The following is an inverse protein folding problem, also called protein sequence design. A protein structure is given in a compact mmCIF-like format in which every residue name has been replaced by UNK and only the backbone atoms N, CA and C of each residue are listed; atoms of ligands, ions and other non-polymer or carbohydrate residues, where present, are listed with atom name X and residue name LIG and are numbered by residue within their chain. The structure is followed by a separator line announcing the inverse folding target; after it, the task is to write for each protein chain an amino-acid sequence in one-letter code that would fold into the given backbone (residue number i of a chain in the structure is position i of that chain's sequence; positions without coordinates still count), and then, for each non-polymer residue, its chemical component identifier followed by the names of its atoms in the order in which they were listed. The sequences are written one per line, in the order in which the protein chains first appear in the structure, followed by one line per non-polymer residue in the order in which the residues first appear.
data_IF_764665000832
#
_entry.id   IF_764665000832
#
_cell.length_a   1.000
_cell.length_b   1.000
_cell.length_c   1.000
_cell.angle_alpha   90.00
_cell.angle_beta   90.00
_cell.angle_gamma   90.00
#
_symmetry.space_group_name_H-M   'P 1'
#
loop_
_entity.id
_entity.type
_entity.pdbx_description
1 polymer ?
#
# COMPACT_ATOMS: atom_id res chain seq x y z
N UNK A 1 -4.52 2.91 43.83
CA UNK A 1 -4.45 2.15 42.75
C UNK A 1 -3.30 0.84 43.10
N UNK A 2 -3.22 -0.40 43.54
CA UNK A 2 -2.28 -1.26 43.51
C UNK A 2 -1.95 -1.25 41.96
N UNK A 3 -0.21 -1.16 42.24
CA UNK A 3 -0.14 -1.45 40.91
C UNK A 3 0.10 -3.14 40.59
N UNK A 4 -0.73 -3.79 39.42
CA UNK A 4 -0.74 -5.45 38.84
C UNK A 4 1.38 -5.73 39.17
N UNK A 5 1.01 -7.14 39.71
CA UNK A 5 2.07 -7.80 40.37
C UNK A 5 2.66 -7.75 38.96
N UNK A 6 3.89 -7.62 38.50
CA UNK A 6 5.14 -7.64 37.50
C UNK A 6 5.86 -8.39 37.61
N UNK A 7 6.06 -8.94 37.03
CA UNK A 7 7.56 -10.25 37.28
C UNK A 7 8.72 -9.31 36.07
N UNK A 8 9.56 -9.39 36.18
CA UNK A 8 10.30 -9.02 34.91
C UNK A 8 11.35 -10.03 34.71
N UNK A 9 11.51 -10.34 33.42
CA UNK A 9 12.47 -11.45 32.73
C UNK A 9 13.42 -10.87 31.92
N UNK A 10 14.73 -10.87 32.88
CA UNK A 10 15.73 -10.48 31.82
C UNK A 10 16.20 -11.14 30.37
N UNK A 11 15.96 -10.33 29.67
CA UNK A 11 16.47 -11.46 28.02
C UNK A 11 17.93 -10.64 27.64
N UNK A 12 18.30 -11.65 26.79
CA UNK A 12 19.55 -11.17 26.09
C UNK A 12 19.45 -10.63 24.70
N UNK A 13 18.26 -9.93 24.09
CA UNK A 13 17.82 -9.60 22.73
C UNK A 13 18.44 -7.94 22.81
N UNK A 14 18.94 -7.69 21.79
CA UNK A 14 20.05 -6.82 21.55
C UNK A 14 18.84 -5.42 20.65
N UNK A 15 18.39 -4.51 20.97
CA UNK A 15 17.96 -3.08 20.67
C UNK A 15 17.81 -3.20 19.23
N UNK A 16 17.27 -3.03 18.30
CA UNK A 16 17.15 -2.77 16.42
C UNK A 16 16.28 -1.73 16.62
N UNK A 17 16.27 -0.99 15.52
CA UNK A 17 15.46 0.19 15.04
C UNK A 17 14.70 -0.79 13.59
N UNK A 18 15.43 -2.00 13.08
CA UNK A 18 15.53 -2.24 11.67
C UNK A 18 14.64 -3.64 12.56
N UNK A 19 12.90 -2.96 11.14
CA UNK A 19 12.03 -4.31 11.34
C UNK A 19 12.26 -5.34 11.20
N UNK A 20 13.24 -5.66 10.75
CA UNK A 20 13.69 -7.39 10.44
C UNK A 20 14.11 -7.85 11.73
N UNK A 21 15.26 -7.63 12.53
CA UNK A 21 15.77 -7.55 13.55
C UNK A 21 14.84 -7.60 15.08
N UNK A 22 14.12 -6.58 14.98
CA UNK A 22 12.71 -6.57 15.55
C UNK A 22 11.60 -7.65 15.42
N UNK A 23 11.61 -7.61 14.86
CA UNK A 23 10.22 -8.48 14.42
C UNK A 23 10.95 -9.98 14.56
N UNK A 24 12.29 -10.58 14.76
CA UNK A 24 12.87 -11.70 15.03
C UNK A 24 12.86 -11.81 16.77
N UNK A 25 12.97 -10.89 17.21
CA UNK A 25 13.09 -10.87 18.12
C UNK A 25 11.78 -11.16 19.15
N UNK A 26 10.58 -10.46 19.00
CA UNK A 26 9.42 -10.05 19.12
C UNK A 26 8.64 -11.44 18.64
N UNK A 27 9.17 -12.15 17.53
CA UNK A 27 8.44 -13.65 17.30
C UNK A 27 8.94 -14.92 18.32
N UNK A 28 10.48 -14.73 18.52
CA UNK A 28 10.97 -15.43 19.22
C UNK A 28 10.60 -15.31 21.06
N UNK A 29 9.93 -14.03 21.44
CA UNK A 29 9.03 -13.66 22.81
C UNK A 29 7.75 -14.04 22.31
N UNK A 30 6.84 -13.96 21.35
CA UNK A 30 6.01 -14.51 21.31
C UNK A 30 5.74 -16.10 21.10
N UNK A 31 6.50 -16.73 20.56
CA UNK A 31 6.65 -18.04 20.46
C UNK A 31 7.44 -18.51 22.21
N UNK A 32 7.60 -17.91 22.64
CA UNK A 32 8.34 -18.33 24.49
C UNK A 32 7.18 -17.85 24.97
N UNK A 33 6.26 -17.03 25.32
CA UNK A 33 5.26 -16.17 26.31
C UNK A 33 4.07 -16.98 26.23
N UNK A 34 3.92 -17.07 24.76
CA UNK A 34 2.58 -17.38 24.39
C UNK A 34 2.04 -18.26 24.90
N UNK A 35 2.41 -19.61 24.68
CA UNK A 35 1.91 -20.81 24.98
C UNK A 35 2.29 -21.32 26.26
N UNK A 36 2.93 -20.00 27.34
CA UNK A 36 3.06 -20.24 28.52
C UNK A 36 1.84 -19.82 29.41
N UNK A 37 1.55 -18.25 28.82
CA UNK A 37 0.24 -17.65 28.89
C UNK A 37 -1.01 -19.25 28.88
N UNK A 38 -0.98 -19.44 28.06
CA UNK A 38 -2.01 -20.24 27.17
C UNK A 38 -2.56 -21.49 27.46
N UNK A 39 -1.05 -22.17 28.24
CA UNK A 39 -0.95 -23.44 28.75
C UNK A 39 -1.57 -23.34 30.00
N UNK A 40 -1.41 -22.63 31.20
CA UNK A 40 -1.91 -22.32 32.39
C UNK A 40 -3.14 -22.02 32.66
N UNK A 41 -4.46 -22.43 33.63
CA UNK A 41 -5.67 -22.23 33.06
C UNK A 41 -5.52 -20.86 34.46
N UNK A 42 -4.82 -20.51 35.32
CA UNK A 42 -4.74 -19.21 35.85
C UNK A 42 -4.03 -18.32 35.28
N UNK A 43 -3.57 -18.47 34.35
CA UNK A 43 -2.77 -17.25 33.62
C UNK A 43 -2.98 -17.17 32.14
N UNK A 44 -4.30 -17.36 31.96
CA UNK A 44 -5.34 -17.18 30.89
C UNK A 44 -5.50 -15.72 30.60
N UNK A 45 -5.52 -14.86 31.52
CA UNK A 45 -5.38 -13.23 31.39
C UNK A 45 -4.12 -12.84 31.77
N UNK A 46 -3.22 -13.12 31.48
CA UNK A 46 -1.88 -12.91 31.44
C UNK A 46 -1.61 -11.94 29.91
N UNK A 47 -0.70 -10.90 30.12
CA UNK A 47 -0.19 -10.43 28.67
C UNK A 47 1.55 -10.31 28.97
N UNK A 48 2.37 -10.12 27.93
CA UNK A 48 3.67 -9.39 28.04
C UNK A 48 4.14 -8.23 27.47
N UNK A 49 4.93 -7.59 28.11
CA UNK A 49 5.18 -6.19 27.29
C UNK A 49 6.83 -6.26 28.06
N UNK A 50 7.41 -5.28 26.76
CA UNK A 50 9.22 -5.26 27.12
C UNK A 50 8.69 -4.09 28.04
N UNK A 51 9.94 -3.58 28.80
CA UNK A 51 10.27 -3.18 30.35
C UNK A 51 10.10 -1.30 29.54
N UNK A 52 10.92 -1.39 28.15
CA UNK A 52 10.75 -0.18 26.76
C UNK A 52 9.49 0.22 26.91
N UNK A 53 8.13 0.27 27.04
CA UNK A 53 6.71 -0.15 26.20
C UNK A 53 6.76 1.00 24.94
N UNK A 54 7.34 1.75 24.67
CA UNK A 54 7.60 2.74 23.63
C UNK A 54 8.38 1.95 22.30
N UNK A 55 8.98 0.35 22.66
CA UNK A 55 9.31 -0.15 21.74
C UNK A 55 8.15 -1.07 21.22
N UNK A 56 7.32 -1.76 21.56
CA UNK A 56 6.30 -2.30 21.68
C UNK A 56 5.48 -1.68 20.76
N UNK A 57 5.27 -0.31 21.17
CA UNK A 57 3.82 0.59 20.39
C UNK A 57 5.23 0.91 19.10
N UNK A 58 6.42 0.82 19.16
CA UNK A 58 6.79 1.46 17.76
C UNK A 58 6.95 -0.06 17.26
N UNK A 59 7.42 -1.06 17.30
CA UNK A 59 7.01 -2.45 16.68
C UNK A 59 5.53 -2.61 16.16
N UNK A 60 4.53 -2.42 17.14
CA UNK A 60 3.12 -2.60 16.27
C UNK A 60 2.70 -1.81 15.30
N UNK A 61 3.17 -0.14 15.47
CA UNK A 61 2.55 0.60 14.38
C UNK A 61 3.36 0.02 13.46
N UNK A 62 4.61 -0.36 13.31
CA UNK A 62 5.24 -1.01 12.07
C UNK A 62 4.44 -1.81 11.24
N UNK A 63 4.53 -2.88 12.21
CA UNK A 63 3.78 -4.28 11.85
C UNK A 63 2.24 -4.38 11.67
N UNK A 64 1.34 -2.83 11.92
CA UNK A 64 0.35 -2.81 11.35
C UNK A 64 -0.03 -2.30 9.79
N UNK A 65 0.84 -0.74 10.43
CA UNK A 65 1.00 -0.43 9.03
C UNK A 65 1.48 -1.23 7.34
N UNK A 66 2.46 -2.56 8.04
CA UNK A 66 3.02 -2.94 6.75
C UNK A 66 2.00 -3.90 6.79
N UNK A 67 1.16 -4.34 7.34
CA UNK A 67 -0.17 -5.20 7.05
C UNK A 67 -1.46 -4.95 6.60
N UNK A 68 -1.84 -3.50 6.67
CA UNK A 68 -2.79 -2.87 6.13
C UNK A 68 -2.54 -2.32 4.91
N UNK A 69 -1.25 -1.89 4.38
CA UNK A 69 -0.91 -1.25 3.73
C UNK A 69 -0.75 -2.81 2.97
N UNK A 70 -0.09 -3.99 2.96
CA UNK A 70 -0.45 -5.33 2.29
C UNK A 70 -1.89 -5.46 1.91
N UNK A 71 -2.54 -5.50 2.92
CA UNK A 71 -4.14 -5.92 2.56
C UNK A 71 -5.09 -4.86 2.00
N UNK A 72 -4.45 -3.33 2.27
CA UNK A 72 -5.26 -2.06 1.13
C UNK A 72 -4.92 -2.39 -0.50
N UNK A 73 -3.58 -2.90 -0.63
CA UNK A 73 -3.04 -3.17 -1.91
C UNK A 73 -3.82 -4.11 -2.91
N UNK A 74 -3.82 -6.03 -1.85
CA UNK A 74 -4.59 -6.46 -2.13
C UNK A 74 -5.89 -6.14 -2.56
N UNK A 75 -6.41 -5.44 -1.66
CA UNK A 75 -8.18 -5.24 -1.67
C UNK A 75 -8.33 -4.44 -2.71
N UNK A 76 -7.34 -3.21 -2.86
CA UNK A 76 -8.10 -2.46 -4.34
C UNK A 76 -7.65 -2.52 -5.42
N UNK A 77 -6.40 -3.77 -5.63
CA UNK A 77 -6.68 -4.41 -7.01
C UNK A 77 -7.47 -5.26 -7.41
N UNK A 78 -7.75 -6.24 -6.20
CA UNK A 78 -9.37 -6.87 -6.38
C UNK A 78 -10.31 -6.53 -7.04
N UNK A 79 -10.71 -4.99 -6.27
CA UNK A 79 -11.89 -4.09 -6.89
C UNK A 79 -11.51 -3.65 -8.16
N UNK A 80 -10.81 -3.27 -8.64
CA UNK A 80 -10.23 -2.64 -10.10
C UNK A 80 -10.26 -3.75 -10.74
N UNK A 81 -9.84 -4.91 -10.39
CA UNK A 81 -9.86 -6.63 -11.67
C UNK A 81 -11.81 -6.39 -11.35
N UNK A 82 -12.40 -6.36 -10.72
CA UNK A 82 -13.53 -6.69 -10.53
C UNK A 82 -14.33 -5.61 -11.32
N UNK A 83 -14.16 -4.78 -10.70
CA UNK A 83 -15.02 -3.18 -11.53
C UNK A 83 -14.68 -3.56 -13.18
N UNK A 84 -13.32 -3.35 -13.51
CA UNK A 84 -13.04 -3.51 -14.53
C UNK A 84 -13.70 -4.50 -15.47
N UNK A 85 -13.74 -6.24 -14.93
CA UNK A 85 -14.61 -7.16 -15.30
C UNK A 85 -15.42 -6.84 -15.72
N UNK A 86 -16.65 -6.13 -14.80
CA UNK A 86 -18.27 -5.34 -14.95
C UNK A 86 -18.16 -4.08 -15.52
N UNK A 87 -17.60 -3.28 -15.69
CA UNK A 87 -17.93 -2.30 -17.10
C UNK A 87 -17.56 -2.52 -18.35
N UNK A 88 -16.24 -3.07 -18.38
CA UNK A 88 -15.62 -3.29 -20.01
C UNK A 88 -15.84 -4.70 -20.58
N UNK A 89 -15.97 -5.61 -19.81
CA UNK A 89 -16.42 -7.18 -20.39
C UNK A 89 -15.42 -7.55 -21.09
N UNK A 90 -15.31 -7.83 -22.09
CA UNK A 90 -14.59 -8.27 -22.96
C UNK A 90 -13.21 -7.69 -23.36
N UNK A 91 -13.33 -6.50 -23.10
CA UNK A 91 -11.55 -5.66 -22.93
C UNK A 91 -10.99 -5.45 -21.47
N UNK A 92 -11.78 -6.27 -20.74
CA UNK A 92 -11.33 -6.33 -18.97
C UNK A 92 -9.59 -6.75 -19.25
N UNK A 93 -9.58 -7.84 -19.71
CA UNK A 93 -8.70 -8.16 -19.82
C UNK A 93 -7.10 -7.49 -20.02
N UNK A 94 -7.23 -7.05 -21.27
CA UNK A 94 -6.24 -5.84 -21.62
C UNK A 94 -6.57 -4.61 -20.60
N UNK A 95 -7.50 -3.94 -20.27
CA UNK A 95 -7.45 -2.82 -18.94
C UNK A 95 -6.11 -3.49 -17.97
N UNK A 96 -6.76 -4.83 -17.95
CA UNK A 96 -5.84 -5.09 -16.10
C UNK A 96 -4.63 -5.70 -16.49
N UNK A 97 -4.78 -6.37 -17.62
CA UNK A 97 -2.91 -5.67 -17.97
C UNK A 97 -1.97 -4.46 -18.11
N UNK A 98 -2.92 -3.40 -18.19
CA UNK A 98 -2.36 -2.51 -18.97
C UNK A 98 -2.40 -1.64 -17.02
N UNK A 99 -3.42 -2.13 -16.47
CA UNK A 99 -2.87 -1.57 -14.79
C UNK A 99 -1.59 -2.32 -14.16
N UNK A 100 -1.50 -3.24 -14.34
CA UNK A 100 -0.57 -4.66 -13.48
C UNK A 100 1.00 -3.74 -14.47
N UNK A 101 0.67 -3.67 -15.32
CA UNK A 101 1.84 -2.93 -16.57
C UNK A 101 2.55 -1.76 -15.58
N UNK A 102 1.58 -0.63 -15.66
CA UNK A 102 2.00 0.40 -14.94
C UNK A 102 2.14 0.35 -13.66
N UNK A 103 1.62 -0.25 -12.86
CA UNK A 103 1.88 -0.49 -11.23
C UNK A 103 3.23 -1.02 -10.98
N UNK A 104 3.58 -2.31 -11.95
CA UNK A 104 4.93 -2.86 -12.11
C UNK A 104 5.94 -1.83 -12.69
N UNK A 105 5.78 -0.68 -13.52
CA UNK A 105 6.92 -0.16 -13.65
C UNK A 105 6.67 1.51 -12.86
N UNK A 106 5.87 1.82 -11.97
CA UNK A 106 6.17 2.76 -11.42
C UNK A 106 6.68 2.54 -10.11
N UNK A 107 6.72 0.57 -9.28
CA UNK A 107 7.23 0.20 -8.64
C UNK A 107 8.16 -0.21 -9.11
N UNK A 108 9.00 -0.38 -10.35
CA UNK A 108 10.86 -0.54 -10.35
C UNK A 108 11.34 0.58 -10.72
N UNK A 109 10.42 2.25 -11.41
CA UNK A 109 10.98 3.17 -11.09
C UNK A 109 11.55 3.43 -9.55
N UNK A 110 10.87 3.04 -8.65
CA UNK A 110 11.17 3.54 -7.19
C UNK A 110 12.56 2.44 -6.50
N UNK A 111 12.27 1.20 -7.14
CA UNK A 111 13.52 0.69 -7.05
C UNK A 111 14.54 1.08 -7.16
N UNK A 112 14.54 1.59 -8.39
CA UNK A 112 15.66 2.37 -9.54
C UNK A 112 16.29 3.34 -8.56
N UNK A 113 15.10 4.17 -8.36
CA UNK A 113 15.59 5.57 -7.13
C UNK A 113 16.07 5.21 -5.70
N UNK A 114 16.44 4.08 -5.38
CA UNK A 114 16.87 3.84 -4.21
C UNK A 114 15.53 3.48 -2.92
N UNK A 115 14.79 3.91 -2.81
CA UNK A 115 13.50 4.08 -2.42
C UNK A 115 12.99 2.99 -1.91
N UNK A 116 12.92 2.50 -0.49
CA UNK A 116 12.63 1.94 0.23
C UNK A 116 11.02 1.56 0.97
N UNK A 117 10.41 0.71 1.16
CA UNK A 117 8.84 0.92 0.40
C UNK A 117 8.44 1.16 1.88
N UNK A 118 7.97 2.39 2.45
CA UNK A 118 7.19 2.93 3.70
C UNK A 118 5.86 3.01 3.07
N UNK A 119 5.03 3.49 4.33
CA UNK A 119 4.14 4.22 4.78
C UNK A 119 2.98 4.81 3.63
N UNK A 120 4.29 5.58 3.10
CA UNK A 120 3.48 6.62 2.89
C UNK A 120 3.62 6.17 1.17
N UNK A 121 4.26 5.64 0.48
CA UNK A 121 5.08 4.86 -0.77
C UNK A 121 3.81 3.51 -0.90
N UNK A 122 3.21 3.10 0.14
CA UNK A 122 2.23 2.15 -0.17
C UNK A 122 0.83 2.80 -0.65
N UNK A 123 0.61 3.76 0.57
CA UNK A 123 -0.33 4.47 0.04
C UNK A 123 -0.32 5.30 -1.48
N UNK A 124 0.61 5.75 -1.90
CA UNK A 124 0.74 6.17 -2.74
C UNK A 124 0.69 5.23 -4.07
N UNK A 125 1.05 4.01 -3.79
CA UNK A 125 1.01 2.43 -5.15
C UNK A 125 -0.30 2.57 -5.11
N UNK A 126 -1.73 2.80 -3.82
CA UNK A 126 -3.27 2.56 -4.13
C UNK A 126 -3.58 3.47 -4.88
N UNK A 127 -3.08 4.52 -4.72
CA UNK A 127 -3.62 5.71 -5.81
C UNK A 127 -3.26 5.69 -6.68
N UNK A 128 -2.17 4.87 -7.23
CA UNK A 128 -1.74 4.65 -8.31
C UNK A 128 -2.23 3.69 -9.38
N UNK A 129 -2.46 2.71 -8.52
CA UNK A 129 -3.94 1.55 -9.09
C UNK A 129 -5.16 2.11 -9.12
N UNK A 130 -5.32 3.20 -8.32
CA UNK A 130 -6.76 3.29 -8.52
C UNK A 130 -7.22 4.84 -9.93
N UNK A 131 -5.81 5.60 -9.82
CA UNK A 131 -6.08 6.50 -10.77
C UNK A 131 -5.50 5.75 -12.52
N UNK A 132 -4.72 4.85 -12.57
CA UNK A 132 -4.84 3.89 -13.65
C UNK A 132 -5.85 3.01 -14.08
N UNK A 133 -6.76 2.97 -13.22
CA UNK A 133 -7.93 2.20 -13.37
C UNK A 133 -9.08 3.16 -14.12
N UNK A 134 -8.94 4.34 -13.15
CA UNK A 134 -9.49 5.71 -13.62
C UNK A 134 -9.38 5.68 -15.24
N UNK A 135 -8.17 6.21 -15.73
CA UNK A 135 -7.69 6.71 -17.44
C UNK A 135 -8.48 5.30 -18.12
N UNK A 136 -7.92 4.14 -17.73
CA UNK A 136 -8.55 2.99 -18.58
C UNK A 136 -9.95 2.92 -18.87
N UNK A 137 -10.73 3.29 -17.30
CA UNK A 137 -12.13 3.16 -17.60
C UNK A 137 -12.90 4.70 -18.32
N UNK A 138 -12.16 5.72 -18.71
CA UNK A 138 -12.27 6.76 -19.58
C UNK A 138 -12.22 6.25 -20.98
N UNK A 139 -11.30 5.34 -21.34
CA UNK A 139 -11.09 4.99 -22.40
C UNK A 139 -12.01 3.92 -22.88
N UNK A 140 -12.22 2.88 -22.05
CA UNK A 140 -13.51 1.78 -22.00
C UNK A 140 -14.60 2.45 -22.64
N UNK A 141 -15.42 3.46 -21.24
CA UNK A 141 -16.34 3.84 -21.65
C UNK A 141 -16.61 4.91 -22.46
N UNK A 142 -15.99 5.35 -23.44
CA UNK A 142 -15.85 5.82 -24.87
C UNK A 142 -16.04 5.04 -26.00
N UNK A 143 -15.68 3.69 -25.87
CA UNK A 143 -15.13 2.11 -26.60
C UNK A 143 -16.54 1.84 -27.44
N UNK A 144 -16.83 2.16 -28.31
CA UNK A 144 -18.15 1.68 -29.20
C UNK A 144 -17.88 0.31 -29.08
N UNK A 145 -19.38 -0.62 -29.11
CA UNK A 145 -19.21 -1.92 -28.84
C UNK A 145 -19.46 -2.92 -30.67
N UNK A 146 -20.01 -2.31 -31.46
CA UNK A 146 -20.64 -2.41 -32.41
C UNK A 146 -19.56 -2.02 -33.83
N UNK A 147 -18.61 -1.64 -33.77
CA UNK A 147 -18.03 -0.65 -35.09
C UNK A 147 -16.53 -1.63 -35.52
N UNK A 148 -15.86 -1.32 -36.10
CA UNK A 148 -14.74 -1.56 -36.47
C UNK A 148 -13.66 -1.46 -35.76
N UNK A 149 -12.71 -2.42 -35.42
CA UNK A 149 -11.66 -2.12 -34.20
C UNK A 149 -11.13 -0.95 -34.71
N UNK A 150 -10.63 -0.46 -35.70
CA UNK A 150 -10.09 1.39 -36.15
C UNK A 150 -10.83 2.35 -35.86
N UNK A 151 -11.83 1.90 -36.07
CA UNK A 151 -12.89 3.31 -36.07
C UNK A 151 -13.32 3.58 -34.73
N UNK A 152 -13.36 2.30 -34.05
CA UNK A 152 -14.25 2.52 -32.36
C UNK A 152 -12.76 2.90 -31.64
N UNK A 153 -11.52 2.72 -31.79
CA UNK A 153 -10.08 3.03 -31.48
C UNK A 153 -10.07 4.39 -31.44
N UNK A 154 -10.25 4.97 -32.68
CA UNK A 154 -10.52 6.48 -33.31
C UNK A 154 -11.28 7.13 -32.22
N UNK A 155 -12.68 6.70 -32.43
CA UNK A 155 -13.66 7.68 -31.48
C UNK A 155 -13.38 7.36 -30.19
N UNK A 156 -12.90 6.55 -29.61
CA UNK A 156 -12.17 6.45 -27.99
C UNK A 156 -11.16 7.63 -27.69
N UNK A 157 -10.13 7.25 -28.66
CA UNK A 157 -8.83 8.23 -28.07
C UNK A 157 -10.01 9.73 -28.41
N UNK A 158 -10.61 10.18 -29.82
CA UNK A 158 -11.44 11.32 -29.93
C UNK A 158 -11.79 11.48 -28.20
N UNK A 159 -13.11 11.10 -27.60
CA UNK A 159 -13.52 11.11 -26.43
C UNK A 159 -13.01 11.02 -25.01
N UNK A 160 -11.88 10.26 -24.94
CA UNK A 160 -11.05 10.32 -23.80
C UNK A 160 -10.32 10.95 -23.07
N UNK A 161 -9.21 11.48 -24.37
CA UNK A 161 -8.07 12.22 -24.38
C UNK A 161 -8.25 13.36 -23.66
N UNK A 162 -9.32 14.24 -24.20
CA UNK A 162 -9.53 15.29 -23.91
C UNK A 162 -9.62 15.90 -22.44
N UNK A 163 -10.66 15.05 -21.72
CA UNK A 163 -10.15 15.26 -20.44
C UNK A 163 -9.12 14.52 -19.39
N UNK A 164 -8.72 13.51 -19.92
CA UNK A 164 -7.43 12.70 -19.52
C UNK A 164 -6.47 13.55 -19.35
N UNK A 165 -5.91 14.05 -20.56
CA UNK A 165 -4.97 15.13 -20.98
C UNK A 165 -4.81 16.22 -19.76
N UNK A 166 -6.11 16.71 -19.28
CA UNK A 166 -6.48 17.79 -18.69
C UNK A 166 -6.53 17.55 -17.25
N UNK A 167 -6.61 16.51 -16.67
CA UNK A 167 -6.02 15.74 -15.65
C UNK A 167 -4.78 15.48 -15.34
N UNK A 168 -3.87 14.53 -16.32
CA UNK A 168 -2.38 14.38 -16.22
C UNK A 168 -1.98 16.01 -16.05
N UNK A 169 -2.38 16.95 -16.91
CA UNK A 169 -1.75 18.14 -16.70
C UNK A 169 -1.72 19.05 -15.33
N UNK A 170 -2.84 18.83 -14.91
CA UNK A 170 -3.32 19.72 -13.21
C UNK A 170 -2.93 18.81 -12.39
N UNK A 171 -2.30 17.21 -12.58
CA UNK A 171 -1.70 16.76 -11.68
C UNK A 171 -0.14 17.05 -11.70
N UNK A 172 0.58 17.25 -12.57
CA UNK A 172 1.93 17.32 -13.26
C UNK A 172 2.07 18.97 -12.29
N UNK A 173 0.75 19.72 -12.68
CA UNK A 173 1.09 21.51 -12.29
C UNK A 173 0.90 21.28 -10.80
N UNK A 174 0.05 20.49 -9.88
CA UNK A 174 0.21 20.48 -8.33
C UNK A 174 1.50 19.52 -8.10
N UNK A 175 1.99 18.66 -8.48
CA UNK A 175 3.44 18.18 -8.07
C UNK A 175 4.76 19.00 -8.38
N UNK A 176 4.52 19.47 -9.46
CA UNK A 176 5.30 20.99 -9.76
C UNK A 176 5.54 21.45 -8.58
N UNK A 177 4.20 22.47 -8.23
CA UNK A 177 4.36 23.53 -7.12
C UNK A 177 4.70 22.61 -6.08
N UNK A 178 4.55 21.22 -5.67
CA UNK A 178 4.95 21.10 -4.28
C UNK A 178 6.45 20.60 -4.23
N UNK A 179 7.32 20.65 -5.47
CA UNK A 179 8.96 20.73 -5.55
C UNK A 179 9.17 21.64 -4.45
N UNK A 180 9.09 22.82 -4.31
CA UNK A 180 9.29 23.76 -3.60
C UNK A 180 8.73 23.96 -1.78
N UNK A 181 8.38 22.85 -1.55
CA UNK A 181 7.73 22.53 0.00
C UNK A 181 9.63 21.92 0.54
N UNK A 182 9.49 22.30 1.86
CA UNK A 182 10.75 21.88 2.33
C UNK A 182 10.29 20.47 3.03
N UNK A 183 8.99 20.07 2.77
CA UNK A 183 8.86 18.55 3.32
C UNK A 183 9.31 17.71 3.07
N UNK A 184 9.73 16.38 3.28
CA UNK A 184 10.42 15.24 3.19
C UNK A 184 8.74 14.40 2.68
N UNK A 185 7.72 14.74 2.95
CA UNK A 185 6.71 14.15 3.02
C UNK A 185 6.01 14.37 0.79
N UNK A 186 6.15 15.76 0.87
CA UNK A 186 5.53 16.29 -0.07
C UNK A 186 6.70 16.27 -1.22
N UNK A 187 7.98 15.99 -0.75
CA UNK A 187 9.00 15.76 -1.68
C UNK A 187 8.65 14.29 -2.39
N UNK A 188 8.12 13.55 -2.08
CA UNK A 188 7.55 11.79 -2.09
C UNK A 188 6.23 11.80 -2.89
N UNK A 189 5.76 12.53 -2.80
CA UNK A 189 4.28 13.07 -3.15
C UNK A 189 4.50 13.42 -4.51
N UNK A 190 5.08 13.76 -4.68
CA UNK A 190 5.46 14.63 -6.26
C UNK A 190 6.01 13.93 -7.40
N UNK A 191 7.37 13.22 -6.97
CA UNK A 191 7.91 12.26 -7.54
C UNK A 191 7.15 11.22 -8.04
N UNK A 192 6.30 10.73 -7.51
CA UNK A 192 5.42 9.62 -7.62
C UNK A 192 4.12 10.11 -8.53
#
# INVERSE_FOLDING_TARGET
MESPAQALLPTKLVYSHRFANLSASFELLDQTIKPIINGDEDLLRGWYTTEWGVISQWFDLQRSIIQDCKQSFIVSLLVVLLFSAVMLRLNSIYATLTIVSIVCCTLGMLLLLGWEIGVLEAVILVVVVGLSFDYTLHFGATMPSKVCPMHSLQMAIRGAIRPILMSTVSSILAGAVMLFAETHAFFQVEIF
#
